data_IF_110024812247
#
_entry.id   IF_110024812247
#
_cell.length_a   1.000
_cell.length_b   1.000
_cell.length_c   1.000
_cell.angle_alpha   90.00
_cell.angle_beta   90.00
_cell.angle_gamma   90.00
#
_symmetry.space_group_name_H-M   'P 1'
#
loop_
_entity.id
_entity.type
_entity.pdbx_description
1 polymer ?
#
# COMPACT_ATOMS: atom_id res chain seq x y z
N UNK A 1 -59.89 -68.04 -11.62
CA UNK A 1 -58.86 -68.00 -10.84
C UNK A 1 -57.48 -68.23 -11.66
N UNK A 2 -56.74 -66.89 -11.95
CA UNK A 2 -55.38 -66.83 -11.75
C UNK A 2 -55.19 -65.67 -12.60
N UNK A 3 -54.71 -64.52 -11.56
CA UNK A 3 -53.66 -63.20 -11.76
C UNK A 3 -52.29 -63.62 -12.46
N UNK A 4 -52.03 -62.02 -13.19
CA UNK A 4 -50.79 -62.01 -12.99
C UNK A 4 -50.91 -60.84 -14.46
N UNK A 5 -50.14 -59.42 -14.83
CA UNK A 5 -49.83 -58.78 -13.68
C UNK A 5 -49.40 -57.23 -14.93
N UNK A 6 -49.96 -56.10 -14.50
CA UNK A 6 -48.90 -55.00 -14.98
C UNK A 6 -47.49 -54.55 -15.08
N UNK A 7 -47.18 -54.36 -16.24
CA UNK A 7 -45.13 -53.74 -15.71
C UNK A 7 -45.20 -52.35 -15.07
N UNK A 8 -44.83 -52.43 -13.62
CA UNK A 8 -44.07 -50.90 -13.06
C UNK A 8 -43.39 -50.25 -14.36
N UNK A 9 -43.64 -49.20 -14.74
CA UNK A 9 -42.80 -47.90 -15.61
C UNK A 9 -42.29 -47.15 -14.23
N UNK A 10 -41.18 -47.52 -14.14
CA UNK A 10 -40.73 -46.51 -13.06
C UNK A 10 -40.47 -45.15 -13.21
N UNK A 11 -40.93 -44.38 -12.38
CA UNK A 11 -40.52 -43.29 -12.56
C UNK A 11 -39.47 -42.65 -12.19
N UNK A 12 -38.49 -42.28 -13.16
CA UNK A 12 -37.02 -41.78 -12.75
C UNK A 12 -38.07 -40.17 -12.24
N UNK A 13 -37.10 -39.87 -11.35
CA UNK A 13 -37.53 -38.90 -10.61
C UNK A 13 -36.13 -38.07 -11.20
N UNK A 14 -36.24 -36.94 -11.80
CA UNK A 14 -35.12 -36.20 -12.24
C UNK A 14 -34.60 -35.16 -10.76
N UNK A 15 -33.94 -35.84 -10.15
CA UNK A 15 -33.07 -34.92 -9.46
C UNK A 15 -32.72 -33.65 -10.09
N UNK A 16 -33.60 -32.93 -9.91
CA UNK A 16 -33.22 -31.39 -9.49
C UNK A 16 -31.92 -30.76 -9.27
N UNK A 17 -30.62 -31.00 -9.71
CA UNK A 17 -29.70 -30.27 -9.93
C UNK A 17 -29.79 -29.10 -9.49
N UNK A 18 -29.59 -28.89 -7.98
CA UNK A 18 -30.27 -27.28 -7.25
C UNK A 18 -28.44 -26.79 -7.77
N UNK A 19 -28.42 -25.90 -9.13
CA UNK A 19 -27.54 -25.50 -9.37
C UNK A 19 -27.21 -24.29 -8.00
N UNK A 20 -26.13 -24.65 -7.08
CA UNK A 20 -25.16 -24.00 -6.49
C UNK A 20 -25.11 -22.89 -6.74
N UNK A 21 -25.86 -21.96 -7.34
CA UNK A 21 -25.23 -20.39 -7.20
C UNK A 21 -24.11 -20.25 -6.90
N UNK A 22 -22.72 -20.35 -6.97
CA UNK A 22 -21.56 -20.22 -6.61
C UNK A 22 -21.79 -18.67 -6.31
N UNK A 23 -22.23 -17.61 -5.38
CA UNK A 23 -22.17 -16.84 -5.34
C UNK A 23 -20.59 -16.23 -5.25
N UNK A 24 -19.88 -15.67 -6.27
CA UNK A 24 -19.04 -15.04 -6.09
C UNK A 24 -17.94 -14.61 -4.57
N UNK A 25 -17.99 -14.72 -4.11
CA UNK A 25 -17.51 -14.60 -2.43
C UNK A 25 -16.34 -13.86 -3.10
N UNK A 26 -15.86 -12.84 -3.48
CA UNK A 26 -14.87 -12.06 -4.03
C UNK A 26 -14.21 -12.08 -2.38
N UNK A 27 -13.16 -12.68 -2.22
CA UNK A 27 -12.18 -12.63 -0.99
C UNK A 27 -11.51 -11.34 -1.32
N UNK A 28 -12.00 -9.97 -0.82
CA UNK A 28 -11.50 -8.92 -0.46
C UNK A 28 -9.69 -8.66 -0.12
N UNK A 29 -9.38 -9.84 0.19
CA UNK A 29 -7.64 -10.34 1.15
C UNK A 29 -6.95 -10.10 -0.65
N UNK A 30 -7.80 -10.68 -1.63
CA UNK A 30 -6.71 -11.33 -2.52
C UNK A 30 -7.46 -11.07 -3.91
N UNK A 31 -8.14 -10.40 -3.92
CA UNK A 31 -9.54 -9.38 -5.06
C UNK A 31 -8.28 -7.66 -5.30
N UNK A 32 -7.69 -7.56 -6.43
CA UNK A 32 -7.59 -6.54 -6.83
C UNK A 32 -8.17 -5.38 -6.15
N UNK A 33 -7.46 -4.22 -5.99
CA UNK A 33 -8.47 -2.91 -5.99
C UNK A 33 -7.79 -1.73 -5.87
N UNK A 34 -8.42 -0.62 -6.30
CA UNK A 34 -7.66 0.73 -6.22
C UNK A 34 -7.18 1.16 -5.02
N UNK A 35 -6.26 1.39 -4.41
CA UNK A 35 -5.31 2.38 -2.87
C UNK A 35 -5.00 3.45 -3.74
N UNK A 36 -5.20 4.57 -2.76
CA UNK A 36 -4.43 5.46 -2.85
C UNK A 36 -3.40 6.06 -1.20
N UNK A 37 -2.84 6.03 -1.77
CA UNK A 37 -1.14 6.36 -0.23
C UNK A 37 -0.90 8.11 -0.47
N UNK A 38 -1.10 8.48 0.08
CA UNK A 38 -0.12 9.85 0.48
C UNK A 38 0.71 10.03 1.17
N UNK A 39 1.82 10.69 0.82
CA UNK A 39 3.17 10.78 1.73
C UNK A 39 3.40 12.36 1.52
N UNK A 40 3.28 13.37 2.85
CA UNK A 40 3.41 13.98 3.30
C UNK A 40 4.60 14.65 3.91
N UNK A 41 5.89 14.83 2.93
CA UNK A 41 7.23 15.03 3.55
C UNK A 41 7.31 16.59 4.40
N UNK A 42 7.37 16.68 5.34
CA UNK A 42 7.30 17.83 5.92
C UNK A 42 8.42 18.55 6.40
N UNK A 43 9.39 18.11 6.94
CA UNK A 43 10.82 18.33 7.46
C UNK A 43 11.78 17.78 7.77
N UNK A 44 12.83 17.68 7.80
CA UNK A 44 14.45 16.76 8.40
C UNK A 44 15.03 17.57 9.64
N UNK A 45 15.61 16.91 10.31
CA UNK A 45 15.75 17.90 11.97
C UNK A 45 17.24 16.56 12.55
N UNK A 46 18.28 18.01 13.02
CA UNK A 46 19.00 17.01 13.22
C UNK A 46 20.06 16.37 12.26
N UNK A 47 19.83 16.80 11.32
CA UNK A 47 20.71 15.96 10.36
C UNK A 47 22.54 16.44 10.58
N UNK A 48 23.09 15.45 10.55
CA UNK A 48 24.68 15.47 10.27
C UNK A 48 25.29 15.81 8.87
N UNK A 49 26.07 16.92 9.12
CA UNK A 49 26.80 17.62 7.92
C UNK A 49 28.34 17.42 8.29
N UNK A 50 28.34 17.17 7.20
CA UNK A 50 30.21 17.22 7.06
C UNK A 50 31.01 18.68 6.60
N UNK A 51 30.00 19.12 6.24
CA UNK A 51 30.35 20.75 5.49
C UNK A 51 28.64 21.79 6.04
N UNK A 52 28.88 22.22 7.32
CA UNK A 52 27.88 23.37 7.55
C UNK A 52 27.32 23.98 6.05
N UNK A 53 28.22 24.34 5.71
CA UNK A 53 27.99 25.21 4.96
C UNK A 53 27.52 24.70 3.21
N UNK A 54 27.42 23.45 3.24
CA UNK A 54 26.54 22.59 2.16
C UNK A 54 25.37 21.44 2.45
N UNK A 55 24.84 22.64 3.48
CA UNK A 55 23.58 22.10 3.90
C UNK A 55 22.55 22.18 2.88
N UNK A 56 22.46 21.17 2.14
CA UNK A 56 21.47 20.95 1.06
C UNK A 56 21.06 19.31 1.50
N UNK A 57 19.71 19.19 1.05
CA UNK A 57 19.86 17.96 0.88
C UNK A 57 17.83 18.28 0.53
N UNK A 58 17.31 17.06 0.09
CA UNK A 58 16.13 16.02 -1.04
C UNK A 58 16.00 14.84 -0.21
N UNK A 59 14.44 14.70 0.13
CA UNK A 59 13.94 13.54 0.40
C UNK A 59 13.76 12.06 -0.86
N UNK A 60 13.76 11.14 -1.03
CA UNK A 60 13.66 10.15 -1.55
C UNK A 60 12.45 9.20 -1.45
N UNK A 61 11.35 9.27 -2.01
CA UNK A 61 10.40 8.71 -1.53
C UNK A 61 9.98 7.28 -2.16
N UNK A 62 10.28 5.91 -1.66
CA UNK A 62 9.56 5.18 -2.79
C UNK A 62 8.94 3.92 -2.13
N UNK A 63 7.63 3.93 -2.61
CA UNK A 63 7.13 2.21 -2.67
C UNK A 63 6.61 1.57 -4.01
N UNK A 64 7.10 0.33 -3.90
CA UNK A 64 7.27 -0.83 -5.20
C UNK A 64 8.15 -0.37 -5.74
N UNK A 65 7.59 -0.03 -7.34
CA UNK A 65 8.40 0.61 -8.06
C UNK A 65 8.03 2.23 -8.17
N UNK A 66 7.58 3.12 -8.08
CA UNK A 66 7.50 3.97 -8.01
C UNK A 66 8.42 5.15 -6.90
N UNK A 67 8.95 5.68 -7.63
CA UNK A 67 9.71 6.96 -6.50
C UNK A 67 9.78 8.10 -7.25
N UNK A 68 9.63 8.94 -6.34
CA UNK A 68 9.48 10.17 -6.35
C UNK A 68 10.62 11.05 -5.67
N UNK A 69 10.92 12.30 -5.63
CA UNK A 69 11.89 13.17 -4.31
C UNK A 69 11.34 14.50 -4.45
N UNK A 70 11.72 14.99 -3.70
CA UNK A 70 11.45 16.43 -2.83
C UNK A 70 12.56 17.39 -4.14
N UNK A 71 11.94 19.04 -3.83
CA UNK A 71 12.88 19.46 -4.64
C UNK A 71 14.18 19.77 -3.34
N UNK A 72 15.46 20.20 -3.92
CA UNK A 72 16.75 20.32 -3.11
C UNK A 72 16.46 21.65 -2.03
N UNK A 73 16.66 21.14 -0.98
CA UNK A 73 16.78 22.56 -0.09
C UNK A 73 18.29 22.97 0.18
N UNK A 74 18.17 23.94 0.17
CA UNK A 74 19.52 24.44 0.08
C UNK A 74 19.89 25.35 1.40
N UNK A 75 21.14 25.23 2.03
CA UNK A 75 21.50 25.96 2.87
C UNK A 75 20.69 25.74 4.50
N UNK A 76 20.29 24.71 4.79
CA UNK A 76 19.41 24.09 6.07
C UNK A 76 19.79 23.46 6.52
N UNK A 77 20.08 23.45 7.65
CA UNK A 77 20.84 22.41 8.60
C UNK A 77 19.17 21.68 9.32
N UNK A 78 18.36 22.43 9.30
CA UNK A 78 16.89 21.59 9.61
C UNK A 78 16.07 22.26 8.56
N UNK A 79 15.63 21.13 7.17
CA UNK A 79 15.10 21.78 5.74
C UNK A 79 13.40 21.38 6.07
N UNK A 80 12.72 22.16 5.70
CA UNK A 80 11.12 21.97 5.66
C UNK A 80 10.85 21.96 3.84
N UNK A 81 10.53 20.56 3.98
CA UNK A 81 9.93 20.49 2.38
C UNK A 81 9.02 20.47 1.80
N UNK A 82 7.82 20.18 2.93
CA UNK A 82 6.41 20.28 2.60
C UNK A 82 6.00 20.38 1.23
N UNK A 83 6.34 18.81 0.57
CA UNK A 83 6.04 18.07 -0.48
C UNK A 83 5.02 16.75 -0.24
N UNK A 84 4.04 16.82 -1.23
CA UNK A 84 3.06 15.72 -1.17
C UNK A 84 2.63 14.94 -2.27
N UNK A 85 3.20 13.35 -2.01
CA UNK A 85 3.17 12.78 -2.90
C UNK A 85 1.89 11.44 -2.76
N UNK A 86 1.80 10.85 -4.17
CA UNK A 86 0.07 10.56 -4.32
C UNK A 86 0.62 9.15 -4.81
N UNK A 87 0.82 7.92 -4.18
CA UNK A 87 0.94 6.95 -4.56
C UNK A 87 -0.58 6.11 -5.39
N UNK A 88 -0.80 5.69 -6.58
CA UNK A 88 -1.86 4.94 -6.87
C UNK A 88 -1.31 3.90 -7.47
N UNK A 89 -2.39 2.52 -6.39
CA UNK A 89 -2.13 1.28 -7.07
C UNK A 89 -3.27 0.84 -7.09
N UNK A 90 -3.35 -0.63 -7.77
CA UNK A 90 -3.98 -1.48 -7.93
C UNK A 90 -3.61 -2.91 -7.66
N UNK A 91 -3.63 -3.20 -6.69
CA UNK A 91 -3.19 -4.32 -5.87
C UNK A 91 -4.47 -4.74 -5.18
N UNK A 92 -4.10 -6.11 -4.42
CA UNK A 92 -4.60 -6.72 -3.28
C UNK A 92 -4.03 -6.39 -1.84
N UNK A 93 -5.11 -6.27 -1.13
CA UNK A 93 -5.24 -5.84 0.72
C UNK A 93 -3.87 -6.56 0.85
N UNK A 94 -3.45 -7.64 0.87
CA UNK A 94 -2.58 -8.81 1.44
C UNK A 94 -1.01 -8.21 0.51
N UNK A 95 -1.18 -7.77 -0.69
CA UNK A 95 -0.02 -7.33 -1.73
C UNK A 95 0.11 -5.49 -0.80
N UNK A 96 -1.14 -4.70 -0.08
CA UNK A 96 -0.44 -4.05 0.24
C UNK A 96 0.17 -3.90 1.79
N UNK A 97 -0.21 -4.90 2.36
CA UNK A 97 0.12 -5.20 3.76
C UNK A 97 1.44 -5.59 3.85
N UNK A 98 1.91 -6.47 2.47
CA UNK A 98 3.08 -6.60 2.65
C UNK A 98 3.85 -5.49 1.81
N UNK A 99 4.00 -4.45 1.62
CA UNK A 99 4.61 -3.42 1.34
C UNK A 99 4.86 -2.43 1.95
N UNK A 100 5.80 -1.85 1.39
CA UNK A 100 6.78 -0.58 2.75
C UNK A 100 7.03 0.48 1.86
N UNK A 101 6.78 1.58 2.23
CA UNK A 101 7.18 2.74 1.75
C UNK A 101 8.98 3.21 2.57
N UNK A 102 9.85 3.12 1.48
CA UNK A 102 11.02 3.80 1.67
C UNK A 102 11.47 5.47 1.75
N UNK A 103 12.00 6.08 2.82
CA UNK A 103 12.06 7.36 2.72
C UNK A 103 13.66 7.59 2.85
N UNK A 104 14.34 8.27 2.20
CA UNK A 104 15.65 8.55 2.55
C UNK A 104 16.14 10.03 2.51
N UNK A 105 16.33 10.73 3.36
CA UNK A 105 17.11 12.00 2.97
C UNK A 105 18.58 12.20 2.21
N UNK A 106 18.29 12.65 1.56
CA UNK A 106 20.25 12.80 0.81
C UNK A 106 20.69 14.08 0.49
N UNK A 107 21.88 13.97 0.30
CA UNK A 107 22.91 15.16 0.41
C UNK A 107 23.33 15.16 -1.15
N UNK A 108 22.92 16.11 -1.84
CA UNK A 108 23.15 16.03 -3.23
C UNK A 108 24.69 16.98 -3.30
N UNK A 109 25.69 16.14 -4.17
CA UNK A 109 26.97 16.15 -4.36
C UNK A 109 27.32 16.79 -5.69
N UNK A 110 28.62 17.61 -6.21
CA UNK A 110 28.88 17.95 -7.29
C UNK A 110 29.43 16.90 -8.08
N UNK A 111 30.58 16.58 -7.00
CA UNK A 111 31.33 15.66 -8.14
C UNK A 111 31.64 14.56 -7.64
N UNK A 112 30.34 14.04 -6.69
CA UNK A 112 30.36 12.26 -6.16
C UNK A 112 28.61 12.28 -6.48
N UNK A 113 28.70 10.86 -6.47
CA UNK A 113 27.13 10.09 -6.29
C UNK A 113 26.17 10.71 -4.76
N UNK A 114 24.93 11.08 -4.57
CA UNK A 114 24.37 11.49 -3.97
C UNK A 114 24.55 11.06 -2.01
N UNK A 115 24.82 11.48 -1.19
CA UNK A 115 25.55 11.40 0.52
C UNK A 115 23.92 10.65 0.67
N UNK A 116 23.78 9.20 1.72
CA UNK A 116 22.63 9.23 2.38
C UNK A 116 22.87 10.12 3.63
N UNK A 117 21.72 10.36 4.54
CA UNK A 117 22.05 11.35 5.64
C UNK A 117 21.25 10.51 6.69
N UNK A 118 20.27 9.63 5.84
CA UNK A 118 19.55 8.76 6.61
C UNK A 118 18.40 8.42 6.32
N UNK A 119 17.50 6.95 6.80
CA UNK A 119 16.46 6.79 6.09
C UNK A 119 15.91 6.12 6.75
N UNK A 120 14.40 5.81 6.49
CA UNK A 120 13.25 4.53 7.63
C UNK A 120 12.34 3.99 6.13
N UNK A 121 11.86 3.10 6.48
CA UNK A 121 10.74 1.89 6.09
C UNK A 121 9.84 1.77 7.09
N UNK A 122 8.82 1.81 6.35
CA UNK A 122 7.50 2.20 7.20
C UNK A 122 6.47 0.73 6.52
N UNK A 123 6.78 0.12 7.52
CA UNK A 123 5.67 -1.03 7.11
C UNK A 123 4.38 -0.66 6.85
N UNK A 124 3.40 -1.13 5.48
CA UNK A 124 2.18 -0.77 5.39
C UNK A 124 0.92 -1.66 6.37
N UNK A 125 1.40 -2.75 6.56
CA UNK A 125 0.49 -3.88 7.29
C UNK A 125 0.81 -3.32 9.16
N UNK A 126 1.54 -3.22 8.95
CA UNK A 126 1.46 -2.59 10.46
C UNK A 126 1.00 -0.98 10.57
N UNK A 127 0.64 -0.27 9.70
CA UNK A 127 -0.19 1.14 9.81
C UNK A 127 -1.52 0.21 9.76
N UNK A 128 -1.69 -0.58 8.21
CA UNK A 128 -3.59 -1.22 8.01
C UNK A 128 -3.88 -1.73 9.41
N UNK A 129 -3.20 -2.76 10.41
CA UNK A 129 -3.21 -3.00 11.31
C UNK A 129 -3.56 -1.86 12.85
N UNK A 130 -3.21 -0.77 12.21
CA UNK A 130 -3.46 -0.03 13.80
C UNK A 130 -5.06 0.43 14.26
N UNK A 131 -5.72 0.20 14.93
CA UNK A 131 -6.63 0.80 15.67
C UNK A 131 -7.13 1.71 14.60
N UNK A 132 -8.41 2.47 14.15
CA UNK A 132 -8.80 3.58 13.50
C UNK A 132 -8.78 4.16 14.19
N UNK A 133 -7.81 5.16 14.14
CA UNK A 133 -7.88 6.56 15.00
C UNK A 133 -9.32 6.89 14.22
N UNK A 134 -10.26 7.26 15.10
CA UNK A 134 -11.51 8.74 14.67
C UNK A 134 -10.62 10.00 14.91
N UNK A 135 -10.70 10.59 14.00
CA UNK A 135 -10.15 11.75 14.22
C UNK A 135 -11.02 12.47 15.23
N UNK A 136 -10.95 12.97 16.42
CA UNK A 136 -11.29 13.28 17.29
C UNK A 136 -11.81 14.73 16.45
N UNK A 137 -13.19 14.42 16.77
CA UNK A 137 -14.10 15.86 15.30
C UNK A 137 -14.31 17.01 16.67
N UNK A 138 -12.92 17.83 17.12
CA UNK A 138 -13.34 18.47 18.03
C UNK A 138 -13.77 19.82 16.84
N UNK A 139 -15.38 20.29 17.17
CA UNK A 139 -16.06 21.49 16.59
C UNK A 139 -15.38 22.63 17.03
#
# INVERSE_FOLDING_TARGET
MRTKSPEKRSRQKATRQQTYRVENERNPETTPQYFQISVNVLEARKLIWMNPHSANSYVIVVLGKKKHRTTIRRNMEEPYYREYFMFELYVSIRDIQRSSIWLAVMEPRCCAPPRLMGEATIDLGAIWSQPRRIPDRKR
#
